data_IF_854140594942
#
_entry.id   IF_854140594942
#
_cell.length_a   1.000
_cell.length_b   1.000
_cell.length_c   1.000
_cell.angle_alpha   90.00
_cell.angle_beta   90.00
_cell.angle_gamma   90.00
#
_symmetry.space_group_name_H-M   'P 1'
#
loop_
_entity.id
_entity.type
_entity.pdbx_description
1 polymer ?
#
# COMPACT_ATOMS: atom_id res chain seq x y z
N UNK A 1 13.17 -18.19 5.30
CA UNK A 1 11.93 -17.35 5.02
C UNK A 1 11.79 -16.31 4.52
N UNK A 2 10.36 -16.09 3.83
CA UNK A 2 10.54 -14.74 3.11
C UNK A 2 10.54 -13.70 4.03
N UNK A 3 11.10 -12.76 4.04
CA UNK A 3 10.53 -11.46 4.31
C UNK A 3 8.66 -10.63 3.82
N UNK A 4 8.11 -10.31 4.86
CA UNK A 4 6.86 -9.80 5.32
C UNK A 4 6.83 -8.50 5.04
N UNK A 5 6.08 -8.21 3.97
CA UNK A 5 5.99 -6.55 3.56
C UNK A 5 4.19 -6.27 4.22
N UNK A 6 4.13 -5.51 5.50
CA UNK A 6 2.73 -4.85 5.28
C UNK A 6 2.65 -3.70 4.78
N UNK A 7 1.18 -3.79 4.52
CA UNK A 7 1.21 -2.22 3.64
C UNK A 7 -0.50 -2.08 3.91
N UNK A 8 -0.42 -0.80 4.58
CA UNK A 8 -1.89 -0.02 4.87
C UNK A 8 -2.28 1.00 3.98
N UNK A 9 -3.88 0.54 3.34
CA UNK A 9 -3.84 0.96 2.08
C UNK A 9 -5.12 2.44 2.70
N UNK A 10 -5.26 3.22 2.58
CA UNK A 10 -6.68 4.29 2.65
C UNK A 10 -6.93 4.76 1.04
N UNK A 11 -7.96 5.45 1.24
CA UNK A 11 -8.89 5.90 0.46
C UNK A 11 -9.84 7.44 0.60
N UNK A 12 -9.97 7.76 -0.85
CA UNK A 12 -10.71 9.17 -0.19
C UNK A 12 -11.48 9.33 -2.00
N UNK A 13 -12.44 10.05 -1.69
CA UNK A 13 -13.04 10.61 -2.96
C UNK A 13 -14.01 9.43 -3.55
N UNK A 14 -14.46 7.95 -2.94
CA UNK A 14 -14.65 6.99 -3.54
C UNK A 14 -16.16 7.44 -3.84
N UNK A 15 -16.73 6.72 -4.82
CA UNK A 15 -18.25 6.74 -5.39
C UNK A 15 -19.17 5.82 -4.05
N UNK A 16 -20.06 6.29 -4.05
CA UNK A 16 -20.86 4.95 -3.23
C UNK A 16 -20.72 3.35 -3.68
N UNK A 17 -20.72 3.62 -5.28
CA UNK A 17 -19.97 1.70 -5.86
C UNK A 17 -19.07 1.59 -5.45
N UNK A 18 -17.83 1.78 -5.50
CA UNK A 18 -16.47 1.71 -5.20
C UNK A 18 -16.34 1.51 -3.87
N UNK A 19 -17.43 2.33 -2.56
CA UNK A 19 -17.18 1.84 -0.84
C UNK A 19 -18.17 0.74 -1.19
N UNK A 20 -19.23 0.97 -1.39
CA UNK A 20 -19.96 -1.09 -0.94
C UNK A 20 -19.13 -2.24 -1.58
N UNK A 21 -18.24 -1.62 -3.26
CA UNK A 21 -17.70 -2.74 -3.81
C UNK A 21 -16.45 -3.47 -2.70
N UNK A 22 -15.67 -1.93 -2.05
CA UNK A 22 -14.99 -2.72 -0.96
C UNK A 22 -15.33 -3.21 0.31
N UNK A 23 -16.15 -2.68 0.60
CA UNK A 23 -17.01 -3.54 1.81
C UNK A 23 -17.56 -5.26 1.52
N UNK A 24 -18.10 -5.63 0.60
CA UNK A 24 -18.19 -6.84 -0.08
C UNK A 24 -17.32 -7.39 -0.61
N UNK A 25 -15.77 -7.46 -0.25
CA UNK A 25 -14.76 -7.91 -1.04
C UNK A 25 -14.52 -8.88 -0.14
N UNK A 26 -13.91 -8.42 1.50
CA UNK A 26 -13.75 -9.53 2.21
C UNK A 26 -14.72 -9.53 4.09
N UNK A 27 -16.21 -10.05 3.45
CA UNK A 27 -17.59 -10.20 4.48
C UNK A 27 -16.95 -10.71 5.30
N UNK A 28 -16.69 -11.84 5.47
CA UNK A 28 -15.48 -12.26 6.67
C UNK A 28 -14.06 -12.46 6.82
N UNK A 29 -13.66 -13.39 7.66
CA UNK A 29 -11.96 -13.51 7.57
C UNK A 29 -12.17 -14.96 7.13
N UNK A 30 -12.91 -15.56 6.78
CA UNK A 30 -12.74 -16.74 6.03
C UNK A 30 -12.78 -16.48 4.66
N UNK A 31 -12.92 -15.39 4.34
CA UNK A 31 -12.62 -15.12 2.64
C UNK A 31 -11.70 -15.34 1.64
N UNK A 32 -11.47 -15.59 1.09
CA UNK A 32 -10.25 -16.38 0.14
C UNK A 32 -9.41 -15.04 -0.48
N UNK A 33 -8.29 -15.29 -0.36
CA UNK A 33 -7.45 -14.27 -1.24
C UNK A 33 -7.72 -14.14 -2.69
N UNK A 34 -7.69 -15.31 -3.32
CA UNK A 34 -7.63 -16.05 -4.33
C UNK A 34 -9.40 -15.19 -5.14
N UNK A 35 -10.38 -15.13 -3.92
CA UNK A 35 -11.73 -14.68 -4.11
C UNK A 35 -11.26 -13.27 -4.52
N UNK A 36 -11.30 -12.84 -3.82
CA UNK A 36 -11.09 -10.64 -3.37
C UNK A 36 -10.24 -10.46 -4.87
N UNK A 37 -8.70 -11.59 -5.16
CA UNK A 37 -8.73 -10.89 -6.27
C UNK A 37 -8.77 -10.98 -7.43
N UNK A 38 -9.81 -11.78 -7.65
CA UNK A 38 -10.92 -12.44 -8.87
C UNK A 38 -11.47 -11.04 -9.17
N UNK A 39 -12.25 -10.34 -7.98
CA UNK A 39 -13.28 -9.60 -7.99
C UNK A 39 -12.42 -7.93 -8.59
N UNK A 40 -11.53 -8.14 -8.08
CA UNK A 40 -10.25 -6.86 -7.94
C UNK A 40 -10.05 -7.03 -9.60
N UNK A 41 -9.52 -7.69 -10.13
CA UNK A 41 -8.75 -7.40 -11.44
C UNK A 41 -9.54 -8.57 -12.50
N UNK A 42 -11.27 -8.43 -12.18
CA UNK A 42 -12.37 -9.19 -13.28
C UNK A 42 -11.82 -10.49 -13.39
N UNK A 43 -11.36 -11.58 -12.99
CA UNK A 43 -10.79 -12.70 -13.67
C UNK A 43 -12.17 -13.79 -13.17
N UNK A 44 -11.94 -14.41 -14.53
CA UNK A 44 -12.63 -15.83 -14.53
C UNK A 44 -12.59 -16.97 -13.29
N UNK A 45 -13.91 -17.63 -13.15
CA UNK A 45 -13.44 -18.62 -12.07
C UNK A 45 -12.55 -19.53 -12.49
N UNK A 46 -11.79 -20.58 -11.65
CA UNK A 46 -10.61 -21.14 -11.60
C UNK A 46 -9.45 -21.01 -12.38
N UNK A 47 -9.26 -19.20 -12.41
CA UNK A 47 -7.57 -18.55 -12.72
C UNK A 47 -7.01 -18.95 -12.19
N UNK A 48 -6.03 -19.75 -12.61
CA UNK A 48 -4.30 -19.86 -12.02
C UNK A 48 -3.52 -18.94 -11.51
N UNK A 49 -3.15 -18.59 -10.33
CA UNK A 49 -2.23 -17.90 -10.30
C UNK A 49 -0.56 -18.78 -10.13
N UNK A 50 -0.17 -18.31 -10.80
CA UNK A 50 1.59 -18.46 -11.17
C UNK A 50 2.17 -17.16 -10.67
N UNK A 51 3.60 -17.95 -10.36
CA UNK A 51 4.66 -16.86 -10.26
C UNK A 51 4.41 -15.37 -11.27
N UNK A 52 4.63 -15.97 -12.27
CA UNK A 52 4.41 -14.72 -13.42
C UNK A 52 3.31 -13.47 -13.06
N UNK A 53 2.03 -14.30 -13.40
CA UNK A 53 0.95 -13.47 -13.03
C UNK A 53 0.77 -12.73 -11.51
N UNK A 54 1.37 -13.23 -10.47
CA UNK A 54 1.71 -12.72 -9.30
C UNK A 54 2.92 -11.34 -9.43
N UNK A 55 4.06 -11.48 -10.03
CA UNK A 55 4.88 -10.71 -10.31
C UNK A 55 3.95 -9.20 -10.97
N UNK A 56 3.75 -9.43 -12.45
CA UNK A 56 2.95 -8.93 -13.22
C UNK A 56 2.17 -7.57 -12.42
N UNK A 57 0.82 -8.68 -11.78
CA UNK A 57 -0.34 -7.79 -11.31
C UNK A 57 -0.07 -7.72 -9.55
N UNK A 58 0.44 -8.20 -8.78
CA UNK A 58 0.57 -7.91 -7.20
C UNK A 58 2.30 -7.22 -7.12
N UNK A 59 3.42 -7.71 -7.69
CA UNK A 59 4.28 -6.28 -7.64
C UNK A 59 5.31 -7.38 -6.96
N UNK A 60 4.36 -8.85 -6.09
CA UNK A 60 5.24 -9.70 -4.75
C UNK A 60 4.70 -11.12 -4.98
N UNK A 61 5.49 -12.21 -5.09
CA UNK A 61 5.56 -13.54 -4.63
C UNK A 61 4.43 -13.49 -4.07
N UNK A 62 3.47 -13.60 -3.38
CA UNK A 62 1.94 -13.58 -2.82
C UNK A 62 1.62 -12.60 -2.12
N UNK A 63 0.53 -12.12 -1.87
CA UNK A 63 -0.46 -11.40 -1.54
C UNK A 63 -1.53 -12.07 -0.29
N UNK A 64 -1.77 -11.25 1.05
CA UNK A 64 -2.74 -11.97 1.86
C UNK A 64 -3.64 -10.77 2.64
N UNK A 65 -4.91 -10.64 2.36
CA UNK A 65 -5.40 -9.35 3.39
C UNK A 65 -5.67 -10.01 4.65
N UNK A 66 -5.52 -8.91 5.37
CA UNK A 66 -6.10 -8.83 6.99
C UNK A 66 -7.50 -8.35 7.21
N UNK A 67 -7.22 -6.89 6.58
CA UNK A 67 -9.07 -6.33 6.32
C UNK A 67 -8.71 -6.14 5.60
N UNK A 68 -10.46 -5.76 5.35
CA UNK A 68 -10.64 -4.65 3.68
C UNK A 68 -12.12 -4.10 3.98
N UNK A 69 -12.40 -3.17 3.79
CA UNK A 69 -13.61 -1.98 3.95
C UNK A 69 -13.57 -1.04 2.96
N UNK A 70 -14.40 0.37 3.16
CA UNK A 70 -14.21 1.49 2.47
C UNK A 70 -13.58 2.37 2.93
N UNK A 71 -13.52 1.87 3.63
CA UNK A 71 -12.57 3.06 4.47
C UNK A 71 -10.92 2.64 4.52
N UNK A 72 -10.57 1.61 4.11
CA UNK A 72 -8.94 0.80 4.35
C UNK A 72 -9.25 -0.02 4.08
N UNK A 73 -7.94 -0.72 3.84
CA UNK A 73 -7.46 -2.50 3.34
C UNK A 73 -5.67 -2.27 4.20
N UNK A 74 -5.72 -3.73 4.98
CA UNK A 74 -4.36 -3.85 5.19
C UNK A 74 -3.87 -5.22 4.56
N UNK A 75 -2.75 -5.45 4.18
CA UNK A 75 -2.28 -6.57 3.17
C UNK A 75 -1.17 -7.11 3.80
N UNK A 76 -0.16 -8.42 3.35
CA UNK A 76 1.07 -8.75 3.69
C UNK A 76 1.11 -9.53 2.24
N UNK A 77 2.66 -9.25 1.72
CA UNK A 77 3.28 -9.73 1.06
C UNK A 77 4.70 -10.37 0.99
N UNK A 78 5.17 -10.76 0.11
CA UNK A 78 6.66 -11.70 0.48
C UNK A 78 7.23 -10.85 -0.65
N UNK A 79 8.41 -10.48 0.59
CA UNK A 79 9.77 -9.43 -0.49
C UNK A 79 9.69 -7.79 -0.70
N UNK A 80 8.43 -7.69 -1.16
CA UNK A 80 8.27 -6.38 -1.85
C UNK A 80 6.89 -5.59 -1.67
N UNK A 81 7.07 -4.40 -1.56
CA UNK A 81 5.21 -3.45 -1.61
C UNK A 81 4.48 -4.12 -2.68
N UNK A 82 3.08 -4.28 -2.96
CA UNK A 82 2.88 -4.51 -3.51
C UNK A 82 2.45 -3.65 -4.52
N UNK A 83 3.15 -2.93 -5.51
CA UNK A 83 3.07 -1.84 -6.36
C UNK A 83 1.77 -2.16 -7.29
N UNK A 84 2.21 -3.24 -8.04
CA UNK A 84 1.41 -3.62 -9.04
C UNK A 84 0.34 -3.74 -8.60
N UNK A 85 -0.54 -4.37 -7.20
CA UNK A 85 -1.35 -4.75 -6.53
C UNK A 85 -2.21 -3.35 -6.53
N UNK A 86 -1.68 -2.15 -5.86
CA UNK A 86 -1.93 -0.32 -6.22
C UNK A 86 -2.58 0.11 -6.96
N UNK A 87 -1.86 -0.47 -8.25
CA UNK A 87 -2.64 0.55 -9.34
C UNK A 87 -3.31 -0.65 -10.19
N UNK A 88 -3.91 -1.54 -10.09
CA UNK A 88 -4.90 -2.45 -10.49
C UNK A 88 -6.02 -2.39 -9.34
N UNK A 89 -5.30 -2.30 -7.94
CA UNK A 89 -6.73 -1.69 -7.07
C UNK A 89 -7.46 -0.26 -7.38
N UNK A 90 -6.58 0.89 -7.75
CA UNK A 90 -6.73 1.32 -8.34
C UNK A 90 -7.47 2.17 -9.07
N UNK A 91 -7.41 1.32 -10.14
CA UNK A 91 -7.75 1.51 -11.68
C UNK A 91 -8.96 0.63 -11.46
N UNK A 92 -9.32 -0.17 -10.39
CA UNK A 92 -11.05 -1.19 -10.35
C UNK A 92 -11.69 0.23 -10.25
N UNK A 93 -11.39 0.73 -8.52
CA UNK A 93 -12.41 1.83 -8.12
C UNK A 93 -12.43 2.91 -8.83
N UNK A 94 -11.39 4.11 -10.09
CA UNK A 94 -11.81 4.41 -11.10
C UNK A 94 -13.25 3.77 -11.77
N UNK A 95 -13.13 2.65 -12.51
CA UNK A 95 -14.18 2.00 -13.25
C UNK A 95 -15.44 1.74 -12.09
N UNK A 96 -15.81 1.81 -10.96
CA UNK A 96 -16.66 2.39 -10.62
C UNK A 96 -17.20 3.06 -10.29
N UNK A 97 -17.01 4.33 -11.44
CA UNK A 97 -17.65 5.55 -11.13
C UNK A 97 -17.00 6.69 -9.85
N UNK A 98 -15.59 6.22 -9.76
CA UNK A 98 -14.68 7.30 -8.77
C UNK A 98 -13.43 7.95 -9.99
N UNK A 99 -13.83 8.67 -10.88
CA UNK A 99 -12.34 9.56 -11.49
C UNK A 99 -12.02 9.92 -10.31
N UNK A 100 -12.33 10.52 -9.36
CA UNK A 100 -11.94 11.26 -8.32
C UNK A 100 -11.02 10.47 -7.49
N UNK A 101 -10.96 9.26 -7.54
CA UNK A 101 -10.42 8.58 -6.08
C UNK A 101 -8.79 8.93 -6.03
N UNK A 102 -9.18 9.01 -4.89
CA UNK A 102 -7.58 8.75 -4.29
C UNK A 102 -7.13 7.28 -3.67
N UNK A 103 -5.74 7.01 -3.72
CA UNK A 103 -5.51 5.72 -3.08
C UNK A 103 -3.88 6.31 -2.24
N UNK A 104 -3.78 5.97 -1.17
CA UNK A 104 -2.89 6.29 -0.08
C UNK A 104 -2.15 4.78 0.44
N UNK A 105 -0.76 4.69 0.11
CA UNK A 105 -0.54 3.55 0.64
C UNK A 105 1.27 3.40 1.17
N UNK A 106 1.27 3.07 3.02
CA UNK A 106 2.18 3.19 3.46
C UNK A 106 2.41 1.58 3.68
N UNK A 107 3.77 1.33 3.69
CA UNK A 107 4.62 -0.33 3.38
C UNK A 107 5.97 -0.31 4.81
N UNK A 108 6.28 -1.28 5.27
CA UNK A 108 7.07 -1.24 6.19
C UNK A 108 7.50 -3.26 5.25
N UNK A 109 8.74 -3.57 6.00
CA UNK A 109 9.43 -4.87 5.82
C UNK A 109 9.72 -5.52 7.72
N UNK A 110 8.94 -6.35 7.79
CA UNK A 110 8.97 -6.88 9.35
C UNK A 110 10.51 -7.05 9.85
N UNK A 111 11.17 -6.67 9.12
CA UNK A 111 12.67 -6.49 9.76
C UNK A 111 13.50 -4.96 8.75
N UNK A 112 13.03 -3.87 9.05
CA UNK A 112 12.62 -2.66 8.59
C UNK A 112 13.88 -2.22 7.44
N UNK A 113 13.97 -3.54 6.34
CA UNK A 113 15.46 -3.77 5.64
C UNK A 113 14.62 -2.29 4.76
N UNK A 114 13.33 -1.78 4.19
CA UNK A 114 12.80 -0.62 3.54
C UNK A 114 11.69 0.05 4.47
N UNK A 115 11.34 1.02 3.82
CA UNK A 115 10.07 1.65 4.16
C UNK A 115 9.19 2.14 3.03
N UNK A 116 8.23 2.25 3.05
CA UNK A 116 7.62 3.42 1.82
C UNK A 116 6.65 3.86 2.05
N UNK A 117 5.87 4.73 1.26
CA UNK A 117 4.72 5.37 0.95
C UNK A 117 4.43 5.38 -0.49
N UNK A 118 3.22 5.32 -1.42
CA UNK A 118 3.04 5.08 -2.33
C UNK A 118 1.41 5.86 -2.55
N UNK A 119 1.24 6.88 -3.60
CA UNK A 119 0.13 7.41 -3.71
C UNK A 119 -0.21 7.07 -5.48
N UNK A 120 -1.80 7.23 -5.10
CA UNK A 120 -2.59 7.58 -6.53
C UNK A 120 -3.49 8.40 -7.01
N UNK A 121 -3.66 9.11 -7.64
CA UNK A 121 -4.89 10.23 -7.65
C UNK A 121 -5.00 10.17 -9.19
N UNK A 122 -6.13 11.24 -9.53
CA UNK A 122 -6.91 11.15 -10.78
C UNK A 122 -5.58 11.96 -11.73
N UNK A 123 -5.93 11.66 -12.92
CA UNK A 123 -5.09 12.64 -14.37
C UNK A 123 -3.61 11.75 -14.10
N UNK A 124 -3.48 10.87 -13.78
CA UNK A 124 -2.45 9.91 -14.06
C UNK A 124 -1.66 10.64 -12.83
N UNK A 125 -2.32 11.20 -12.40
CA UNK A 125 -1.19 11.57 -10.65
C UNK A 125 -0.78 10.02 -9.80
N UNK A 126 0.48 10.68 -9.84
CA UNK A 126 1.11 9.26 -8.81
C UNK A 126 2.34 10.24 -8.19
N UNK A 127 2.71 9.08 -6.95
CA UNK A 127 3.83 9.91 -5.76
C UNK A 127 4.26 8.72 -5.18
N UNK A 128 5.74 8.65 -4.52
CA UNK A 128 6.31 7.63 -4.53
C UNK A 128 7.69 8.45 -3.64
N UNK A 129 7.71 7.48 -2.56
CA UNK A 129 9.03 7.31 -1.74
C UNK A 129 9.48 6.26 -1.31
N UNK A 130 10.34 5.76 -1.27
CA UNK A 130 11.13 4.52 -0.53
C UNK A 130 12.55 4.91 0.29
N UNK A 131 12.12 4.19 1.49
CA UNK A 131 13.37 4.37 2.14
C UNK A 131 14.24 3.12 2.45
N UNK A 132 15.89 2.71 2.40
CA UNK A 132 16.74 1.95 2.87
C UNK A 132 17.23 2.40 4.06
N UNK A 133 17.50 1.69 4.77
CA UNK A 133 17.86 1.54 6.00
C UNK A 133 19.30 2.70 6.25
N UNK A 134 20.23 3.01 5.20
CA UNK A 134 20.71 3.74 5.06
C UNK A 134 20.19 5.61 5.12
N UNK A 135 18.87 5.60 4.53
CA UNK A 135 18.22 6.98 4.55
C UNK A 135 17.30 7.18 5.76
N UNK A 136 17.05 6.28 6.73
CA UNK A 136 16.35 6.52 8.09
C UNK A 136 16.59 7.51 9.21
N UNK A 137 18.21 7.67 9.29
CA UNK A 137 18.39 8.42 9.78
C UNK A 137 18.38 10.26 8.90
N UNK A 138 18.29 10.03 7.94
CA UNK A 138 18.35 11.87 7.56
C UNK A 138 16.73 11.75 7.09
N UNK A 139 15.62 11.12 7.07
CA UNK A 139 14.65 11.19 6.50
C UNK A 139 13.27 11.04 7.45
N UNK A 140 13.57 9.58 8.40
CA UNK A 140 13.47 9.41 9.77
C UNK A 140 13.71 10.29 11.19
N UNK A 141 14.74 10.67 11.00
CA UNK A 141 15.54 10.75 11.98
C UNK A 141 15.90 9.85 13.03
N UNK A 142 15.85 8.26 13.00
CA UNK A 142 16.64 7.71 13.78
C UNK A 142 16.35 6.26 12.84
N UNK A 143 17.19 5.29 13.39
CA UNK A 143 17.20 3.44 13.13
C UNK A 143 16.31 2.72 13.51
N UNK A 144 15.64 1.78 13.27
CA UNK A 144 14.62 0.77 14.04
C UNK A 144 15.64 -0.04 15.18
N UNK A 145 16.87 -0.29 14.64
CA UNK A 145 17.77 -0.91 15.31
C UNK A 145 19.05 -0.49 16.08
N UNK A 146 19.82 -0.62 16.92
CA UNK A 146 21.16 -0.14 16.85
C UNK A 146 21.58 -1.15 17.81
N UNK A 147 22.87 -1.28 17.49
CA UNK A 147 23.77 -2.09 18.04
C UNK A 147 24.29 -2.31 19.12
N UNK A 148 24.79 -2.50 20.16
CA UNK A 148 24.84 -2.54 21.92
C UNK A 148 25.99 -3.62 21.96
N UNK A 149 26.86 -3.66 23.29
CA UNK A 149 27.82 -4.87 23.58
C UNK A 149 27.02 -6.10 23.75
N UNK A 150 25.74 -5.93 24.07
CA UNK A 150 25.10 -7.28 24.41
C UNK A 150 23.91 -7.60 23.04
N UNK A 151 24.34 -6.93 21.87
CA UNK A 151 23.75 -7.47 20.58
C UNK A 151 23.03 -5.75 20.38
N UNK A 152 21.97 -6.83 19.30
CA UNK A 152 20.62 -5.73 18.66
C UNK A 152 19.63 -5.18 19.35
N UNK A 153 19.25 -4.43 19.41
CA UNK A 153 18.32 -3.65 20.13
C UNK A 153 17.25 -2.95 19.31
N UNK A 154 16.32 -2.92 19.95
CA UNK A 154 15.47 -2.31 18.82
C UNK A 154 14.74 -1.04 19.41
N UNK A 155 14.97 0.27 19.12
CA UNK A 155 14.21 1.62 18.80
C UNK A 155 13.13 1.99 19.80
N UNK A 156 12.71 1.84 21.00
CA UNK A 156 11.17 2.35 20.95
C UNK A 156 10.86 3.39 19.98
N UNK A 157 11.55 4.75 19.72
CA UNK A 157 10.93 5.47 19.11
C UNK A 157 10.73 5.33 17.57
N UNK A 158 11.00 4.48 17.02
CA UNK A 158 11.20 4.26 16.08
C UNK A 158 9.85 4.08 15.33
N UNK A 159 8.72 3.43 15.96
CA UNK A 159 7.44 3.29 14.76
C UNK A 159 6.66 4.83 15.11
N UNK A 160 6.64 5.89 16.61
CA UNK A 160 6.08 7.26 16.32
C UNK A 160 6.99 7.95 15.46
N UNK A 161 8.15 7.76 15.05
CA UNK A 161 9.13 8.62 14.19
C UNK A 161 8.68 7.90 12.52
N UNK A 162 8.15 6.87 12.21
CA UNK A 162 8.45 6.50 11.14
C UNK A 162 6.86 6.69 10.78
N UNK A 163 5.86 7.15 11.71
CA UNK A 163 4.12 7.48 11.66
C UNK A 163 4.58 9.18 11.57
N UNK A 164 5.21 9.48 12.16
CA UNK A 164 5.16 11.57 11.97
C UNK A 164 6.12 11.71 10.28
N UNK A 165 6.72 10.95 9.95
CA UNK A 165 7.31 10.83 8.74
C UNK A 165 6.25 10.70 7.25
N UNK A 166 5.59 9.43 7.59
CA UNK A 166 4.77 9.35 6.55
C UNK A 166 3.24 9.49 6.76
N UNK A 167 3.08 10.33 7.21
CA UNK A 167 2.00 11.67 7.79
C UNK A 167 2.94 13.03 7.03
N UNK A 168 3.80 13.28 7.22
CA UNK A 168 4.66 14.21 6.54
C UNK A 168 4.70 13.95 4.70
N UNK A 169 4.69 12.47 4.44
CA UNK A 169 4.62 12.20 3.18
C UNK A 169 3.23 12.41 2.45
N UNK A 170 2.61 12.24 3.20
CA UNK A 170 0.71 12.19 2.97
C UNK A 170 0.39 13.58 2.74
N UNK A 171 0.90 14.58 3.50
CA UNK A 171 0.75 16.07 3.34
C UNK A 171 1.28 16.95 2.28
N UNK A 172 2.43 15.71 1.56
CA UNK A 172 3.40 16.29 0.30
C UNK A 172 2.90 15.60 -0.82
N UNK A 173 1.91 14.61 -0.87
CA UNK A 173 1.10 13.36 -1.43
C UNK A 173 0.06 14.68 -2.37
N UNK A 174 -0.99 15.36 -0.87
CA UNK A 174 -2.11 16.31 -1.30
C UNK A 174 -1.64 17.02 -2.25
N UNK A 175 -0.89 18.16 -1.18
CA UNK A 175 -0.17 19.66 -1.40
C UNK A 175 0.29 19.22 -3.44
N UNK A 176 1.37 18.18 -3.58
CA UNK A 176 1.80 17.87 -4.89
C UNK A 176 0.61 17.56 -5.80
N UNK A 177 -0.53 17.23 -5.00
CA UNK A 177 -1.88 17.12 -6.33
C UNK A 177 -2.79 18.61 -6.44
N UNK A 178 -2.40 19.11 -5.94
CA UNK A 178 -3.11 20.36 -5.53
C UNK A 178 -2.18 21.63 -7.13
N UNK A 179 -0.98 21.16 -6.75
CA UNK A 179 -0.25 22.25 -7.27
C UNK A 179 -0.36 21.02 -9.06
N UNK A 180 -0.26 19.97 -9.55
CA UNK A 180 -0.38 19.23 -10.51
C UNK A 180 -1.84 19.68 -10.95
N UNK A 181 -2.91 19.58 -10.43
CA UNK A 181 -4.38 20.50 -11.08
C UNK A 181 -4.18 21.50 -11.55
N UNK A 182 -3.32 22.84 -10.59
CA UNK A 182 -3.23 23.91 -11.08
C UNK A 182 -1.96 24.44 -12.43
N UNK A 183 -1.36 23.45 -12.78
CA UNK A 183 -0.67 23.15 -14.29
C UNK A 183 -1.39 22.72 -15.21
N UNK A 184 -2.32 22.18 -15.06
CA UNK A 184 -3.00 21.28 -16.21
C UNK A 184 -4.33 22.15 -16.50
N UNK A 185 -5.07 23.49 -15.92
CA UNK A 185 -5.53 24.71 -16.48
C UNK A 185 -4.81 25.62 -16.64
#
# INVERSE_FOLDING_TARGET
MANHVSSYISFQNLSKEAYDFLNELMPDYQTETDEILRKIFDLPEGTEYNWDWYADNIGAKWITFEDVSGDGMSTVTAWSAPEAFFRGLYEKLVSLNSPDAMLWASFDDEMPNFVGVFGLGPNDYDYEEYLEEEDYEQCIGCVPHYETDDGWEHNEDWWDKFDEWREGEYDSFVEGYADWIEEEE
#
